data_IF_160726249185
#
_entry.id   IF_160726249185
#
_cell.length_a   1.000
_cell.length_b   1.000
_cell.length_c   1.000
_cell.angle_alpha   90.00
_cell.angle_beta   90.00
_cell.angle_gamma   90.00
#
_symmetry.space_group_name_H-M   'P 1'
#
loop_
_entity.id
_entity.type
_entity.pdbx_description
1 polymer ?
#
# COMPACT_ATOMS: atom_id res chain seq x y z
N UNK A 1 -8.65 17.19 -11.16
CA UNK A 1 -10.03 16.27 -10.64
C UNK A 1 -10.87 16.47 -9.96
N UNK A 2 -12.39 16.10 -10.04
CA UNK A 2 -13.45 16.64 -9.16
C UNK A 2 -13.18 15.54 -8.02
N UNK A 3 -12.99 16.42 -7.02
CA UNK A 3 -12.27 14.92 -5.16
C UNK A 3 -13.78 15.06 -4.60
N UNK A 4 -15.12 15.76 -5.16
CA UNK A 4 -15.97 15.01 -4.33
C UNK A 4 -16.42 13.83 -5.46
N UNK A 5 -16.59 13.77 -6.67
CA UNK A 5 -16.80 12.27 -7.65
C UNK A 5 -16.10 11.62 -7.33
N UNK A 6 -14.07 11.44 -7.08
CA UNK A 6 -13.28 10.49 -6.79
C UNK A 6 -13.78 9.75 -5.12
N UNK A 7 -14.27 10.75 -4.84
CA UNK A 7 -14.90 9.72 -3.33
C UNK A 7 -15.80 9.17 -3.01
N UNK A 8 -17.00 9.46 -4.11
CA UNK A 8 -18.18 9.19 -4.10
C UNK A 8 -18.65 8.31 -3.82
N UNK A 9 -18.04 6.60 -3.60
CA UNK A 9 -18.61 5.61 -3.12
C UNK A 9 -17.70 5.24 -2.59
N UNK A 10 -16.80 5.96 -1.40
CA UNK A 10 -15.94 5.20 -0.69
C UNK A 10 -16.16 4.50 0.29
N UNK A 11 -17.68 4.64 0.86
CA UNK A 11 -18.41 3.72 2.13
C UNK A 11 -18.95 2.62 1.40
N UNK A 12 -18.57 2.37 0.05
CA UNK A 12 -18.93 0.92 -0.60
C UNK A 12 -17.59 0.17 -0.69
N UNK A 13 -16.83 1.04 -0.78
CA UNK A 13 -15.04 0.66 -1.26
C UNK A 13 -14.75 0.31 0.33
N UNK A 14 -14.84 0.73 1.94
CA UNK A 14 -14.29 0.50 2.73
C UNK A 14 -15.31 -0.86 3.12
N UNK A 15 -16.84 -1.58 2.79
CA UNK A 15 -16.99 -1.99 3.46
C UNK A 15 -16.26 -3.21 2.47
N UNK A 16 -16.17 -3.21 1.11
CA UNK A 16 -15.30 -4.10 0.74
C UNK A 16 -13.78 -3.96 1.11
N UNK A 17 -13.19 -3.39 1.75
CA UNK A 17 -11.76 -3.58 2.67
C UNK A 17 -12.06 -4.33 3.70
N UNK A 18 -13.54 -4.46 4.73
CA UNK A 18 -13.58 -5.24 5.55
C UNK A 18 -13.69 -6.60 5.27
N UNK A 19 -14.41 -6.98 4.16
CA UNK A 19 -15.04 -8.33 3.53
C UNK A 19 -13.65 -8.93 3.17
N UNK A 20 -12.42 -8.21 2.23
CA UNK A 20 -12.05 -9.12 1.46
C UNK A 20 -10.45 -8.97 2.49
N UNK A 21 -9.88 -7.75 2.94
CA UNK A 21 -8.67 -7.50 3.37
C UNK A 21 -7.82 -6.39 2.68
N UNK A 22 -9.04 -5.82 1.51
CA UNK A 22 -8.34 -4.94 0.71
C UNK A 22 -9.08 -4.36 -0.60
N UNK A 23 -9.01 -3.42 -0.94
CA UNK A 23 -9.78 -2.45 -1.86
C UNK A 23 -8.84 -1.49 -2.76
N UNK A 24 -9.48 -1.44 -3.99
CA UNK A 24 -8.64 -0.60 -4.93
C UNK A 24 -9.71 0.48 -5.18
N UNK A 25 -8.68 1.90 -4.54
CA UNK A 25 -9.54 2.91 -4.64
C UNK A 25 -9.36 3.45 -6.16
N UNK A 26 -10.51 4.70 -6.56
CA UNK A 26 -10.09 5.10 -8.52
C UNK A 26 -8.89 5.44 -8.79
N UNK A 27 -8.69 5.13 -10.14
CA UNK A 27 -7.46 6.13 -10.85
C UNK A 27 -7.17 7.02 -10.32
N UNK A 28 -5.79 7.25 -10.31
CA UNK A 28 -5.11 8.85 -10.14
C UNK A 28 -4.62 9.42 -11.78
N UNK A 29 -5.31 10.64 -11.66
CA UNK A 29 -5.03 11.34 -13.31
C UNK A 29 -3.40 11.13 -13.40
N UNK A 30 -3.31 11.29 -14.91
CA UNK A 30 -1.56 10.98 -14.79
C UNK A 30 -0.38 11.92 -14.87
N UNK A 31 -1.79 13.29 -14.68
CA UNK A 31 -0.88 14.74 -14.71
C UNK A 31 -0.74 14.83 -12.87
N UNK A 32 -1.46 14.11 -12.47
CA UNK A 32 -1.07 14.42 -11.12
C UNK A 32 0.11 13.29 -10.40
N UNK A 33 0.52 12.36 -11.14
CA UNK A 33 1.43 11.12 -10.98
C UNK A 33 2.41 11.66 -11.02
N UNK A 34 2.82 12.58 -12.55
CA UNK A 34 4.09 13.16 -12.95
C UNK A 34 4.29 14.10 -12.19
N UNK A 35 3.23 14.65 -11.68
CA UNK A 35 3.76 15.80 -10.58
C UNK A 35 4.25 15.30 -8.81
N UNK A 36 4.05 13.97 -8.79
CA UNK A 36 3.82 13.18 -7.72
C UNK A 36 5.60 13.09 -8.11
N UNK A 37 5.30 12.01 -9.17
CA UNK A 37 6.89 11.41 -9.35
C UNK A 37 7.78 12.44 -9.27
N UNK A 38 7.83 13.46 -10.07
CA UNK A 38 8.64 14.53 -10.22
C UNK A 38 9.43 15.21 -8.43
N UNK A 39 7.99 15.26 -7.66
CA UNK A 39 9.02 15.79 -6.15
C UNK A 39 9.13 14.77 -5.69
N UNK A 40 8.87 13.46 -5.50
CA UNK A 40 9.47 12.18 -4.85
C UNK A 40 10.85 11.91 -5.60
N UNK A 41 11.34 12.05 -6.66
CA UNK A 41 12.47 11.81 -7.01
C UNK A 41 13.66 12.31 -7.22
N UNK A 42 13.04 13.93 -7.06
CA UNK A 42 13.85 15.33 -6.40
C UNK A 42 14.44 14.73 -4.79
N UNK A 43 13.39 14.40 -4.20
CA UNK A 43 13.26 13.80 -2.56
C UNK A 43 14.31 12.99 -2.64
N UNK A 44 14.05 11.59 -3.17
CA UNK A 44 14.73 10.12 -2.95
C UNK A 44 16.23 10.57 -3.67
N UNK A 45 16.75 10.75 -4.53
CA UNK A 45 17.57 11.19 -5.23
C UNK A 45 18.25 9.23 -5.51
N UNK A 46 19.54 9.05 -4.76
CA UNK A 46 19.59 7.61 -5.69
C UNK A 46 18.85 6.44 -4.53
N UNK A 47 18.09 6.93 -3.69
CA UNK A 47 18.10 6.21 -2.67
C UNK A 47 16.87 5.22 -3.02
N UNK A 48 16.79 3.97 -2.63
CA UNK A 48 15.86 2.78 -3.38
C UNK A 48 14.78 3.07 -1.96
N UNK A 49 14.82 3.46 -1.23
CA UNK A 49 13.79 3.96 -0.01
C UNK A 49 14.20 5.09 0.72
N UNK A 50 13.16 6.02 1.26
CA UNK A 50 12.79 6.58 2.07
C UNK A 50 11.95 7.37 2.40
N UNK A 51 11.87 7.58 3.50
CA UNK A 51 10.70 8.20 4.67
C UNK A 51 10.66 9.74 3.70
N UNK A 52 8.88 9.63 3.30
CA UNK A 52 8.76 11.19 2.25
C UNK A 52 8.66 12.51 3.57
N UNK A 53 9.05 13.66 3.22
CA UNK A 53 8.86 14.86 3.98
C UNK A 53 8.18 15.53 3.48
N UNK A 54 7.61 16.68 2.75
CA UNK A 54 6.11 17.72 2.93
C UNK A 54 5.89 17.64 1.53
N UNK A 55 5.91 17.07 0.90
CA UNK A 55 5.82 17.23 -0.98
C UNK A 55 4.97 16.43 -1.36
N UNK A 56 4.74 14.82 -0.33
CA UNK A 56 3.68 14.30 -1.03
C UNK A 56 2.70 14.46 0.07
N UNK A 57 2.82 15.30 1.12
CA UNK A 57 1.32 15.97 2.04
C UNK A 57 0.96 16.50 1.30
N UNK A 58 1.38 17.51 0.62
CA UNK A 58 0.40 18.61 -0.67
C UNK A 58 -0.09 17.92 -1.49
N UNK A 59 0.35 16.79 -2.14
CA UNK A 59 -0.34 15.88 -2.97
C UNK A 59 -1.37 15.12 -2.53
N UNK A 60 -1.49 14.66 -1.29
CA UNK A 60 -2.53 13.86 0.16
C UNK A 60 -3.27 14.79 0.44
N UNK A 61 -3.28 16.18 0.63
CA UNK A 61 -4.04 17.40 0.50
C UNK A 61 -4.99 17.89 -0.13
N UNK A 62 -4.20 17.75 -1.63
CA UNK A 62 -5.16 17.66 -3.07
C UNK A 62 -6.08 16.50 -3.47
N UNK A 63 -5.90 15.70 -2.50
CA UNK A 63 -6.74 14.61 -2.93
C UNK A 63 -7.45 14.66 -2.02
N UNK A 64 -7.86 15.56 -0.72
CA UNK A 64 -8.55 15.41 0.55
C UNK A 64 -8.39 14.67 1.03
N UNK A 65 -7.60 13.79 1.41
CA UNK A 65 -7.47 12.47 2.06
C UNK A 65 -7.86 12.39 3.63
N UNK A 66 -7.60 13.72 4.48
CA UNK A 66 -8.00 13.89 5.32
C UNK A 66 -9.69 14.47 5.56
N UNK A 67 -10.29 14.61 4.69
CA UNK A 67 -11.43 15.14 4.80
C UNK A 67 -12.77 13.98 4.48
N UNK A 68 -11.73 13.12 3.55
CA UNK A 68 -13.06 11.92 3.10
C UNK A 68 -12.47 10.61 3.42
N UNK A 69 -11.62 10.57 3.67
CA UNK A 69 -10.76 8.87 4.03
C UNK A 69 -10.41 8.93 5.34
N UNK A 70 -9.61 9.58 6.15
CA UNK A 70 -9.34 9.28 7.03
C UNK A 70 -10.24 9.05 8.41
N UNK A 71 -10.96 9.69 8.18
CA UNK A 71 -12.09 10.23 9.68
C UNK A 71 -12.97 8.78 9.45
N UNK A 72 -12.86 8.19 8.30
CA UNK A 72 -14.02 6.99 8.21
C UNK A 72 -12.59 5.57 8.52
N UNK A 73 -11.40 5.77 8.08
CA UNK A 73 -10.51 5.00 8.63
C UNK A 73 -10.45 4.80 10.40
N UNK A 74 -10.23 5.92 10.49
CA UNK A 74 -10.24 6.01 12.25
C UNK A 74 -11.26 5.82 12.85
N UNK A 75 -12.89 5.71 12.20
CA UNK A 75 -14.08 5.13 12.97
C UNK A 75 -14.20 4.14 12.60
N UNK A 76 -13.44 3.07 11.82
CA UNK A 76 -13.16 1.78 11.46
C UNK A 76 -12.56 1.41 12.50
N UNK A 77 -11.10 1.93 12.64
CA UNK A 77 -9.85 1.52 13.57
C UNK A 77 -10.82 1.13 15.29
N UNK A 78 -11.37 2.24 15.33
CA UNK A 78 -12.08 2.45 16.67
C UNK A 78 -13.21 1.37 16.98
N UNK A 79 -14.15 1.26 15.79
CA UNK A 79 -15.35 0.10 15.88
C UNK A 79 -15.43 -1.08 15.74
N UNK A 80 -14.17 -1.16 14.77
CA UNK A 80 -13.94 -3.06 14.00
C UNK A 80 -12.80 -3.34 14.99
N UNK A 81 -11.86 -3.01 14.80
CA UNK A 81 -10.62 -3.07 15.74
C UNK A 81 -10.35 -3.06 17.06
N UNK A 82 -11.41 -2.01 17.89
CA UNK A 82 -10.97 -1.47 18.82
C UNK A 82 -9.65 -1.28 19.41
N UNK A 83 -8.80 -0.51 18.30
CA UNK A 83 -7.92 0.18 18.25
C UNK A 83 -7.62 1.21 19.52
N UNK A 84 -6.69 1.29 20.24
CA UNK A 84 -6.74 2.31 21.04
C UNK A 84 -5.61 3.23 20.82
N UNK A 85 -4.66 2.97 19.73
CA UNK A 85 -3.30 4.13 19.85
C UNK A 85 -3.34 5.10 19.27
N UNK A 86 -2.72 5.68 19.05
CA UNK A 86 -2.88 7.10 18.17
C UNK A 86 -2.95 6.77 16.96
N UNK A 87 -3.87 7.50 16.65
CA UNK A 87 -4.11 7.92 14.65
C UNK A 87 -3.64 8.70 14.38
N UNK A 88 -3.43 9.45 14.75
CA UNK A 88 -2.96 10.87 14.15
C UNK A 88 -1.15 10.66 13.55
N UNK A 89 -0.83 9.56 13.49
CA UNK A 89 0.28 8.77 13.13
C UNK A 89 0.64 8.51 12.17
N UNK A 90 0.70 8.91 11.13
CA UNK A 90 0.88 8.84 9.35
C UNK A 90 1.93 8.23 9.19
N UNK A 91 2.75 7.34 8.36
CA UNK A 91 3.78 7.06 7.71
C UNK A 91 3.97 6.50 6.38
N UNK A 92 4.59 7.76 5.56
CA UNK A 92 4.74 7.93 4.71
C UNK A 92 6.13 7.46 3.87
N UNK A 93 6.45 6.65 3.36
CA UNK A 93 7.64 5.97 2.64
C UNK A 93 7.24 5.77 0.66
N UNK A 94 8.24 6.25 -0.21
CA UNK A 94 8.63 6.25 -1.37
C UNK A 94 9.70 4.98 -1.19
N UNK A 95 9.39 3.82 -2.11
CA UNK A 95 10.41 3.19 -2.30
C UNK A 95 10.27 2.74 -4.07
N UNK A 96 11.41 2.79 -4.69
CA UNK A 96 12.06 2.57 -5.60
C UNK A 96 12.73 1.17 -6.12
N UNK A 97 11.67 0.30 -6.93
CA UNK A 97 12.22 -0.79 -7.20
C UNK A 97 13.11 -0.92 -8.74
N UNK A 98 14.62 -0.95 -9.24
CA UNK A 98 15.19 -0.97 -10.03
C UNK A 98 15.54 -2.22 -11.05
N UNK A 99 15.31 -2.27 -12.14
CA UNK A 99 15.91 -3.39 -12.91
C UNK A 99 17.08 -4.08 -11.99
N UNK A 100 17.04 -5.21 -12.17
CA UNK A 100 17.93 -6.14 -11.42
C UNK A 100 18.75 -6.19 -10.35
N UNK A 101 18.08 -5.31 -9.48
CA UNK A 101 17.95 -4.73 -7.76
C UNK A 101 16.94 -6.26 -7.23
N UNK A 102 18.02 -7.02 -7.14
CA UNK A 102 16.94 -8.24 -6.02
C UNK A 102 17.01 -8.18 -5.19
N UNK A 103 17.61 -6.81 -4.31
CA UNK A 103 17.19 -6.79 -2.90
C UNK A 103 16.12 -6.44 -2.70
N UNK A 104 15.64 -5.42 -3.88
CA UNK A 104 14.15 -4.93 -3.67
C UNK A 104 12.98 -5.60 -4.06
N UNK A 105 13.10 -6.77 -4.79
CA UNK A 105 12.18 -7.83 -5.27
C UNK A 105 11.97 -8.89 -4.15
N UNK A 106 10.46 -9.56 -4.22
CA UNK A 106 10.38 -10.23 -3.20
C UNK A 106 10.38 -10.18 -2.11
N UNK A 107 10.57 -8.77 -1.85
CA UNK A 107 10.30 -8.51 0.30
C UNK A 107 8.97 -8.82 1.04
N UNK A 108 8.77 -9.96 1.05
CA UNK A 108 7.47 -10.52 1.70
C UNK A 108 7.57 -9.69 3.27
N UNK A 109 6.42 -9.13 3.26
CA UNK A 109 6.36 -8.68 5.23
C UNK A 109 4.92 -8.05 5.72
N UNK A 110 4.45 -8.04 6.73
CA UNK A 110 3.86 -7.34 7.16
C UNK A 110 3.85 -6.12 7.85
N UNK A 111 3.02 -5.31 7.08
CA UNK A 111 2.78 -4.09 7.88
C UNK A 111 2.47 -3.90 9.21
N UNK A 112 3.43 -2.93 9.95
CA UNK A 112 3.04 -2.79 11.52
C UNK A 112 1.77 -1.52 11.31
N UNK A 113 1.31 -1.25 10.60
CA UNK A 113 0.26 -0.17 10.44
C UNK A 113 -1.30 -0.76 10.34
N UNK A 114 -2.43 -0.78 10.76
CA UNK A 114 -3.54 -1.34 10.85
C UNK A 114 -4.19 -1.41 9.13
N UNK A 115 -3.90 -0.06 8.79
CA UNK A 115 -4.14 0.26 7.16
C UNK A 115 -3.08 0.74 6.36
N UNK A 116 -2.44 0.43 5.36
CA UNK A 116 -1.75 0.56 4.24
C UNK A 116 -2.39 0.88 2.92
N UNK A 117 -1.74 2.51 1.94
CA UNK A 117 -2.24 2.31 1.29
C UNK A 117 -1.46 2.36 0.26
N UNK A 118 -1.20 1.39 -0.88
CA UNK A 118 -0.06 1.36 -1.75
C UNK A 118 -0.54 2.30 -3.13
N UNK A 119 0.38 3.38 -3.07
CA UNK A 119 0.53 4.32 -4.37
C UNK A 119 0.77 3.75 -5.35
N UNK A 120 0.48 3.30 -6.56
CA UNK A 120 1.42 3.25 -7.87
C UNK A 120 1.86 4.72 -8.45
N UNK A 121 3.24 5.09 -8.29
CA UNK A 121 3.64 6.66 -8.97
C UNK A 121 3.73 6.16 -10.37
N UNK A 122 5.27 5.14 -10.91
CA UNK A 122 5.65 5.07 -12.06
C UNK A 122 5.63 3.53 -12.29
N UNK A 123 5.37 2.96 -13.01
CA UNK A 123 5.25 1.60 -13.41
C UNK A 123 5.87 1.46 -14.70
N UNK A 124 7.25 0.79 -14.83
CA UNK A 124 7.70 0.21 -16.32
C UNK A 124 6.49 -0.02 -17.15
N UNK A 125 7.47 0.83 -18.53
CA UNK A 125 6.86 0.25 -19.22
C UNK A 125 7.36 -1.32 -20.18
N UNK A 126 6.94 -2.66 -20.18
CA UNK A 126 7.39 -3.83 -20.25
C UNK A 126 7.50 -4.04 -21.68
N UNK A 127 8.40 -4.01 -22.34
CA UNK A 127 8.37 -4.64 -23.69
C UNK A 127 8.64 -6.39 -23.85
N UNK A 128 7.27 -6.80 -24.43
CA UNK A 128 7.66 -8.57 -24.14
C UNK A 128 6.90 -9.17 -23.38
N UNK A 129 5.40 -9.04 -23.11
CA UNK A 129 4.81 -9.93 -22.14
C UNK A 129 5.91 -9.92 -20.43
N UNK A 130 6.62 -9.36 -20.54
CA UNK A 130 7.54 -9.56 -18.95
C UNK A 130 6.20 -8.88 -17.60
N UNK A 131 6.01 -9.65 -16.37
CA UNK A 131 5.86 -9.12 -15.32
C UNK A 131 7.01 -7.87 -14.77
N UNK A 132 6.81 -6.62 -14.96
CA UNK A 132 7.56 -5.58 -13.91
C UNK A 132 7.04 -4.38 -13.15
N UNK A 133 7.46 -4.69 -12.17
CA UNK A 133 6.26 -3.65 -10.83
C UNK A 133 4.94 -4.42 -10.19
N UNK A 134 5.01 -5.41 -10.32
CA UNK A 134 4.00 -6.59 -10.01
C UNK A 134 4.24 -6.45 -8.24
N UNK A 135 2.67 -6.06 -7.84
CA UNK A 135 2.61 -6.14 -5.93
C UNK A 135 2.22 -7.05 -6.01
N UNK A 136 2.64 -8.55 -5.20
CA UNK A 136 2.20 -9.80 -4.71
C UNK A 136 2.09 -9.38 -3.35
N UNK A 137 0.09 -9.92 -3.05
CA UNK A 137 -0.20 -9.83 -2.08
C UNK A 137 -0.98 -10.88 -1.00
N UNK A 138 -1.51 -11.23 -0.20
CA UNK A 138 -1.89 -12.21 0.21
C UNK A 138 -3.00 -11.85 1.49
N UNK A 139 -4.00 -11.32 1.22
CA UNK A 139 -5.32 -10.62 1.69
C UNK A 139 -5.47 -11.97 2.94
N UNK A 140 -5.93 -11.41 4.40
CA UNK A 140 -6.24 -12.25 4.94
C UNK A 140 -5.76 -13.14 5.34
N UNK A 141 -3.89 -13.33 5.28
CA UNK A 141 -2.95 -13.99 5.69
C UNK A 141 -2.64 -14.06 7.31
N UNK A 142 -3.06 -13.46 7.77
CA UNK A 142 -2.91 -13.44 9.33
C UNK A 142 -4.12 -12.88 9.72
N UNK A 143 -4.96 -12.81 11.63
CA UNK A 143 -5.26 -12.38 11.71
C UNK A 143 -4.81 -11.07 12.69
N UNK A 144 -5.40 -9.87 12.76
CA UNK A 144 -4.60 -8.87 13.20
C UNK A 144 -4.46 -8.96 14.49
N UNK A 145 -2.94 -8.28 15.09
CA UNK A 145 -2.13 -9.15 16.14
C UNK A 145 -2.33 -8.42 17.51
N UNK A 146 -3.33 -8.79 18.37
CA UNK A 146 -3.84 -8.50 19.48
C UNK A 146 -2.84 -7.56 20.70
N UNK A 147 -1.21 -7.42 20.07
CA UNK A 147 -0.62 -7.05 20.58
C UNK A 147 1.11 -6.81 20.02
N UNK A 148 2.12 -6.19 20.42
CA UNK A 148 3.56 -6.31 19.48
C UNK A 148 4.34 -7.11 19.66
N UNK A 149 4.43 -7.83 20.69
CA UNK A 149 4.94 -9.08 20.66
C UNK A 149 4.13 -10.16 19.52
N UNK A 150 2.99 -10.98 19.93
CA UNK A 150 2.59 -11.33 18.97
C UNK A 150 2.86 -11.19 17.08
N UNK A 151 2.61 -9.22 16.81
CA UNK A 151 3.28 -8.76 15.62
C UNK A 151 4.56 -8.80 15.66
N UNK A 152 5.83 -8.94 16.49
CA UNK A 152 6.90 -9.13 16.39
C UNK A 152 7.40 -10.40 16.25
N UNK A 153 6.73 -11.58 16.62
CA UNK A 153 7.15 -13.08 16.95
C UNK A 153 6.35 -13.20 14.79
N UNK A 154 5.23 -12.64 14.16
CA UNK A 154 4.57 -13.32 13.31
C UNK A 154 5.63 -12.56 12.56
N UNK A 155 6.30 -11.40 12.30
CA UNK A 155 6.55 -10.80 11.08
C UNK A 155 8.32 -11.43 11.10
N UNK A 156 8.78 -12.36 12.28
CA UNK A 156 10.17 -13.12 12.04
C UNK A 156 9.59 -14.34 11.43
N UNK A 157 8.66 -14.59 11.91
CA UNK A 157 7.96 -16.09 11.28
C UNK A 157 7.85 -15.73 9.34
N UNK A 158 7.14 -14.63 9.40
CA UNK A 158 6.96 -14.58 7.39
C UNK A 158 8.12 -14.12 6.89
N UNK A 159 9.31 -13.69 7.34
CA UNK A 159 10.20 -12.89 6.96
C UNK A 159 11.01 -14.36 5.96
N UNK A 160 11.21 -15.83 6.69
CA UNK A 160 11.44 -16.83 5.84
C UNK A 160 10.74 -17.03 4.56
N UNK A 161 9.56 -16.37 4.17
CA UNK A 161 9.12 -16.61 2.37
C UNK A 161 9.64 -15.41 1.98
N UNK A 162 10.43 -14.62 2.45
CA UNK A 162 10.75 -13.25 1.68
C UNK A 162 11.95 -13.90 0.56
N UNK A 163 11.85 -14.64 -0.13
CA UNK A 163 12.56 -14.70 -1.26
C UNK A 163 11.06 -15.74 -2.32
N UNK A 164 11.92 -15.65 -3.37
CA UNK A 164 10.85 -16.05 -4.65
C UNK A 164 10.61 -17.77 -4.46
N UNK A 165 11.34 -18.44 -3.61
CA UNK A 165 10.87 -20.17 -3.31
C UNK A 165 10.26 -19.91 -1.95
N UNK A 166 10.37 -19.17 -1.36
CA UNK A 166 9.49 -18.80 -0.29
C UNK A 166 8.20 -18.44 -0.52
N UNK A 167 8.01 -17.44 -1.34
CA UNK A 167 6.62 -16.86 -1.73
C UNK A 167 5.92 -17.86 -2.75
N UNK A 168 6.17 -18.56 -3.43
CA UNK A 168 5.76 -19.74 -4.41
C UNK A 168 5.33 -20.85 -2.88
N UNK A 169 6.31 -21.16 -2.40
CA UNK A 169 5.70 -21.78 -1.15
C UNK A 169 4.43 -21.47 -0.06
N UNK A 170 4.55 -20.40 0.49
CA UNK A 170 3.17 -19.48 0.94
C UNK A 170 2.27 -19.55 -0.18
N UNK A 171 2.33 -19.35 -1.51
CA UNK A 171 1.22 -19.22 -2.59
C UNK A 171 0.50 -20.41 -2.33
N UNK A 172 1.23 -21.43 -2.27
CA UNK A 172 0.51 -23.26 -2.16
C UNK A 172 -0.89 -23.30 -1.05
N UNK A 173 -0.53 -22.26 -0.10
CA UNK A 173 -1.39 -22.56 1.07
C UNK A 173 -2.20 -21.55 1.47
N UNK A 174 -2.15 -20.16 0.66
CA UNK A 174 -2.76 -19.03 0.80
C UNK A 174 -3.22 -18.07 -0.76
N UNK A 175 -4.52 -17.61 -0.73
CA UNK A 175 -4.57 -16.92 -1.73
C UNK A 175 -3.91 -15.66 -1.79
N UNK A 176 -3.49 -16.38 -2.94
CA UNK A 176 -2.17 -15.02 -3.86
C UNK A 176 -3.42 -14.28 -4.82
N UNK A 177 -2.87 -12.83 -4.28
CA UNK A 177 -3.13 -11.87 -5.48
C UNK A 177 -2.03 -11.06 -5.96
N UNK A 178 -2.00 -10.63 -7.34
CA UNK A 178 -1.71 -10.37 -8.30
C UNK A 178 -1.96 -8.60 -8.95
N UNK A 179 -0.92 -7.89 -8.18
CA UNK A 179 -1.58 -6.01 -9.27
C UNK A 179 -0.38 -5.57 -10.39
N UNK A 180 -0.74 -5.59 -10.95
CA UNK A 180 0.28 -4.62 -11.93
C UNK A 180 0.07 -3.57 -12.06
N UNK A 181 -0.83 -2.81 -11.24
CA UNK A 181 -1.11 -1.28 -11.05
C UNK A 181 -0.85 -0.63 -12.48
N UNK A 182 -1.31 -0.98 -13.62
CA UNK A 182 -1.05 -0.63 -15.14
C UNK A 182 -2.39 0.57 -15.01
N UNK A 183 -3.46 0.68 -14.20
CA UNK A 183 -4.67 1.47 -13.74
C UNK A 183 -4.23 2.32 -13.19
N UNK A 184 -3.36 2.36 -12.38
CA UNK A 184 -2.73 3.28 -11.45
C UNK A 184 -3.95 3.63 -10.61
N UNK A 185 -4.65 2.51 -10.30
CA UNK A 185 -5.58 2.50 -9.02
C UNK A 185 -4.70 2.07 -7.77
N UNK A 186 -4.83 3.20 -6.65
CA UNK A 186 -4.30 3.19 -5.02
C UNK A 186 -5.13 1.74 -4.48
N UNK A 187 -4.08 0.97 -3.90
CA UNK A 187 -4.73 -0.46 -3.45
C UNK A 187 -4.51 0.06 -1.80
N UNK A 188 -5.76 -0.27 -1.00
CA UNK A 188 -5.52 -0.13 0.45
C UNK A 188 -6.06 -1.47 1.25
N UNK A 189 -5.26 -1.71 2.23
CA UNK A 189 -4.79 -2.87 2.89
C UNK A 189 -5.32 -2.44 4.45
N UNK A 190 -6.22 -3.54 5.35
CA UNK A 190 -6.45 -3.41 6.19
C UNK A 190 -5.29 -5.24 7.38
#
# INVERSE_FOLDING_TARGET
MNIEHYWHDIDSRLEQLLEKGFVKLPSLSMFDLDFLANSISDEMGSLTFKELGSAHKNFLDSLSVDKYLNPKLIKIAQDVFNFKGDISNQYHVARKVEPGNSKEMFRAHFDSHLFTMVLPIKIPETSNNGTAGDLIYFPNARKFPGNEVTNFIGKAYYKRYASKEGMEKFSSNSSRKIDDFRDYQPLLFV
#
